data_IF_780961004366
#
_entry.id   IF_780961004366
#
_cell.length_a   1.000
_cell.length_b   1.000
_cell.length_c   1.000
_cell.angle_alpha   90.00
_cell.angle_beta   90.00
_cell.angle_gamma   90.00
#
_symmetry.space_group_name_H-M   'P 1'
#
loop_
_entity.id
_entity.type
_entity.pdbx_description
1 polymer ?
#
# COMPACT_ATOMS: atom_id res chain seq x y z
N UNK A 1 -4.18 -4.81 -14.76
CA UNK A 1 -4.46 -5.96 -13.99
C UNK A 1 -3.04 -6.13 -13.20
N UNK A 2 -2.57 -5.91 -13.45
CA UNK A 2 -0.94 -5.84 -12.74
C UNK A 2 -0.98 -5.38 -11.63
N UNK A 3 -0.99 -3.83 -11.35
CA UNK A 3 -0.92 -3.02 -10.78
C UNK A 3 -1.94 -3.15 -9.20
N UNK A 4 -2.86 -3.72 -9.33
CA UNK A 4 -4.03 -4.36 -8.45
C UNK A 4 -3.00 -5.75 -8.02
N UNK A 5 -2.26 -6.63 -8.46
CA UNK A 5 -1.49 -7.85 -7.92
C UNK A 5 -0.60 -6.97 -7.21
N UNK A 6 0.22 -5.76 -8.02
CA UNK A 6 1.30 -5.57 -7.00
C UNK A 6 0.80 -4.80 -5.86
N UNK A 7 -0.35 -4.20 -5.23
CA UNK A 7 -0.96 -3.48 -4.05
C UNK A 7 -1.31 -4.45 -3.22
N UNK A 8 -2.09 -5.54 -3.75
CA UNK A 8 -2.12 -6.73 -3.05
C UNK A 8 -0.86 -7.84 -2.62
N UNK A 9 0.39 -7.85 -3.28
CA UNK A 9 1.24 -8.60 -3.16
C UNK A 9 1.99 -7.54 -2.02
N UNK A 10 2.38 -6.09 -2.14
CA UNK A 10 2.82 -5.53 -0.97
C UNK A 10 2.05 -5.51 0.46
N UNK A 11 1.26 -5.34 0.19
CA UNK A 11 0.08 -5.31 1.68
C UNK A 11 0.35 -6.87 1.67
N UNK A 12 0.29 -7.80 1.31
CA UNK A 12 0.80 -9.08 1.95
C UNK A 12 1.94 -9.01 2.54
N UNK A 13 3.09 -8.76 1.85
CA UNK A 13 4.51 -8.71 2.26
C UNK A 13 4.08 -7.74 3.64
N UNK A 14 3.93 -6.45 4.08
CA UNK A 14 3.74 -5.69 5.19
C UNK A 14 3.42 -6.55 5.89
N UNK A 15 1.77 -7.19 5.70
CA UNK A 15 1.29 -8.27 6.64
C UNK A 15 1.92 -9.05 7.33
N UNK A 16 3.09 -10.30 6.93
CA UNK A 16 3.63 -10.80 6.91
C UNK A 16 5.35 -10.43 7.41
N UNK A 17 5.80 -9.22 6.95
CA UNK A 17 6.81 -8.94 7.26
C UNK A 17 8.20 -9.00 6.58
N UNK A 18 7.45 -9.39 4.83
CA UNK A 18 8.44 -10.00 4.33
C UNK A 18 9.23 -9.02 3.38
N UNK A 19 10.41 -9.13 3.58
CA UNK A 19 10.99 -7.15 2.89
C UNK A 19 11.19 -7.88 1.52
N UNK A 20 11.51 -8.40 1.07
CA UNK A 20 12.14 -8.82 -0.16
C UNK A 20 10.82 -8.52 -0.90
N UNK A 21 9.44 -9.12 -1.02
CA UNK A 21 8.31 -8.61 -1.26
C UNK A 21 8.10 -7.54 -1.28
N UNK A 22 8.53 -6.92 -0.24
CA UNK A 22 8.12 -5.26 0.03
C UNK A 22 9.42 -4.76 -0.88
N UNK A 23 10.36 -4.97 -1.34
CA UNK A 23 11.36 -4.30 -1.98
C UNK A 23 11.23 -4.25 -3.55
N UNK A 24 10.49 -5.72 -4.20
CA UNK A 24 9.73 -6.02 -5.23
C UNK A 24 8.98 -4.72 -5.45
N UNK A 25 8.07 -4.47 -4.83
CA UNK A 25 7.02 -3.61 -5.25
C UNK A 25 6.92 -2.33 -5.15
N UNK A 26 7.76 -1.82 -4.27
CA UNK A 26 8.03 -0.39 -4.12
C UNK A 26 9.57 -0.04 -5.15
N UNK A 27 9.55 1.61 -4.89
CA UNK A 27 10.68 2.07 -5.33
C UNK A 27 12.20 1.66 -4.48
N UNK A 28 13.26 2.46 -4.87
CA UNK A 28 14.26 2.41 -3.74
C UNK A 28 13.79 3.04 -2.48
N UNK A 29 13.83 4.20 -3.25
CA UNK A 29 13.44 5.26 -2.01
C UNK A 29 12.24 5.10 -0.99
N UNK A 30 11.28 4.27 -1.74
CA UNK A 30 10.19 4.19 -0.45
C UNK A 30 11.30 3.23 0.09
N UNK A 31 11.54 2.11 -0.16
CA UNK A 31 11.73 0.76 0.41
C UNK A 31 12.84 1.07 1.80
N UNK A 32 13.84 2.28 1.06
CA UNK A 32 15.04 2.39 2.63
C UNK A 32 14.48 3.32 3.64
N UNK A 33 12.73 3.96 3.38
CA UNK A 33 12.16 4.71 4.27
C UNK A 33 11.46 3.82 5.13
N UNK A 34 10.79 2.69 4.66
CA UNK A 34 10.43 1.48 5.43
C UNK A 34 11.43 0.59 6.22
N UNK A 35 12.59 0.89 6.00
CA UNK A 35 13.39 -0.05 6.01
C UNK A 35 13.93 0.55 7.36
N UNK A 36 13.95 2.03 7.27
CA UNK A 36 14.81 2.57 8.59
C UNK A 36 13.53 3.24 9.48
N UNK A 37 12.81 2.95 9.42
CA UNK A 37 11.64 3.04 10.20
C UNK A 37 11.02 1.89 11.10
N UNK A 38 11.84 1.05 12.52
CA UNK A 38 11.53 0.04 12.87
C UNK A 38 9.83 0.68 13.32
N UNK A 39 9.31 1.68 13.60
CA UNK A 39 8.39 1.93 14.19
C UNK A 39 7.18 1.60 13.27
N UNK A 40 6.91 2.26 12.06
CA UNK A 40 6.50 1.99 11.22
C UNK A 40 5.93 -0.01 10.95
N UNK A 41 7.50 -0.48 10.81
CA UNK A 41 6.99 -2.24 10.74
C UNK A 41 6.27 -3.30 12.11
N UNK A 42 6.12 -2.32 13.38
CA UNK A 42 5.81 -2.38 14.58
C UNK A 42 4.41 -2.15 14.02
N UNK A 43 3.99 -0.90 14.08
CA UNK A 43 2.45 -0.20 13.86
C UNK A 43 2.13 -1.06 12.64
N UNK A 44 2.58 -1.40 11.65
CA UNK A 44 1.41 -2.71 10.40
C UNK A 44 1.34 -3.54 11.36
N UNK A 45 2.19 -4.17 12.16
CA UNK A 45 1.75 -6.05 12.76
C UNK A 45 0.84 -5.42 13.49
N UNK A 46 0.64 -4.58 14.25
CA UNK A 46 -0.52 -4.09 15.29
C UNK A 46 -1.71 -3.77 14.30
N UNK A 47 -1.51 -2.97 13.37
CA UNK A 47 -3.21 -2.86 12.31
C UNK A 47 -3.67 -3.48 11.65
N UNK A 48 -2.62 -4.65 11.13
CA UNK A 48 -2.77 -5.66 9.83
C UNK A 48 -2.54 -7.30 10.80
N UNK A 49 -4.25 -7.89 10.61
CA UNK A 49 -3.77 -9.14 11.09
C UNK A 49 -3.45 -9.90 10.39
N UNK A 50 -2.62 -10.92 10.78
CA UNK A 50 -2.12 -12.15 10.65
C UNK A 50 -2.81 -13.23 9.72
N UNK A 51 -3.92 -12.60 8.57
CA UNK A 51 -4.68 -13.88 8.08
C UNK A 51 -4.77 -13.55 6.74
N UNK A 52 -4.97 -14.69 5.75
CA UNK A 52 -5.61 -14.95 4.77
C UNK A 52 -7.31 -14.53 4.56
N UNK A 53 -7.81 -14.81 5.25
CA UNK A 53 -8.85 -14.19 5.85
C UNK A 53 -9.76 -13.22 5.95
N UNK A 54 -9.73 -12.29 4.77
CA UNK A 54 -10.46 -10.79 4.67
C UNK A 54 -11.52 -10.92 2.93
N UNK A 55 -12.15 -10.03 3.30
CA UNK A 55 -12.81 -9.39 1.66
C UNK A 55 -12.28 -8.11 1.87
N UNK A 56 -12.55 -7.81 0.07
CA UNK A 56 -11.19 -6.19 -0.61
C UNK A 56 -12.38 -6.24 -1.58
N UNK A 57 -12.36 -4.56 -1.38
CA UNK A 57 -13.31 -3.55 -2.43
C UNK A 57 -12.21 -2.83 -3.00
N UNK A 58 -11.93 -2.34 -4.22
CA UNK A 58 -11.47 -1.14 -4.32
C UNK A 58 -12.59 -0.07 -4.78
N UNK A 59 -12.10 0.74 -3.57
CA UNK A 59 -13.14 1.98 -3.31
C UNK A 59 -13.04 2.95 -4.85
N UNK A 60 -11.85 3.25 -4.75
CA UNK A 60 -11.38 4.06 -6.30
C UNK A 60 -10.20 4.44 -6.34
N UNK A 61 -9.97 4.56 -8.31
CA UNK A 61 -9.00 4.70 -8.97
C UNK A 61 -8.69 6.08 -9.39
N UNK A 62 -8.03 6.72 -8.78
CA UNK A 62 -7.59 8.26 -9.18
C UNK A 62 -6.38 8.48 -10.17
N UNK A 63 -6.48 9.25 -11.17
CA UNK A 63 -5.13 9.67 -11.83
C UNK A 63 -4.84 10.98 -11.35
N UNK A 64 -3.77 11.76 -10.42
CA UNK A 64 -3.90 13.12 -10.46
C UNK A 64 -2.81 13.63 -11.81
N UNK A 65 -4.06 14.18 -12.22
CA UNK A 65 -3.43 15.15 -13.19
C UNK A 65 -3.16 16.79 -13.08
N UNK A 66 -3.48 17.21 -11.13
CA UNK A 66 -3.66 18.89 -11.00
C UNK A 66 -2.19 19.49 -11.03
N UNK A 67 -1.50 18.81 -11.02
CA UNK A 67 -0.06 19.47 -10.46
C UNK A 67 1.03 20.28 -11.67
N UNK A 68 1.25 20.86 -11.50
CA UNK A 68 2.22 21.67 -12.17
C UNK A 68 3.38 20.31 -13.44
N UNK A 69 3.32 20.73 -14.08
CA UNK A 69 4.16 19.63 -15.30
C UNK A 69 5.57 18.91 -15.04
N UNK A 70 5.92 19.54 -13.40
CA UNK A 70 7.76 18.51 -13.16
C UNK A 70 7.02 17.64 -12.25
N UNK A 71 5.74 17.49 -11.24
CA UNK A 71 5.46 15.91 -11.06
C UNK A 71 5.00 15.12 -11.76
N UNK A 72 5.80 13.67 -12.07
CA UNK A 72 5.23 12.56 -12.63
C UNK A 72 4.02 12.43 -12.32
N UNK A 73 2.93 11.84 -13.57
CA UNK A 73 1.52 11.52 -13.20
C UNK A 73 1.33 10.22 -12.06
N UNK A 74 0.15 10.47 -10.78
CA UNK A 74 0.84 9.76 -9.75
C UNK A 74 -0.79 8.61 -10.26
N UNK A 75 -0.69 7.16 -10.13
CA UNK A 75 -2.08 6.63 -9.91
C UNK A 75 -2.42 6.38 -8.30
N UNK A 76 -3.06 6.46 -8.23
CA UNK A 76 -3.62 6.47 -6.96
C UNK A 76 -5.01 5.20 -6.53
N UNK A 77 -4.39 4.38 -6.19
CA UNK A 77 -5.77 3.36 -5.61
C UNK A 77 -5.94 3.05 -4.43
N UNK A 78 -7.31 3.04 -3.73
CA UNK A 78 -7.91 2.91 -3.16
C UNK A 78 -8.62 1.85 -2.33
N UNK A 79 -7.90 1.22 -1.23
CA UNK A 79 -8.66 -0.31 -1.05
C UNK A 79 -9.17 -0.14 0.04
N UNK A 80 -10.29 -1.10 0.50
CA UNK A 80 -10.84 -1.35 1.94
C UNK A 80 -10.59 -2.65 1.75
N UNK A 81 -9.82 -3.09 3.24
CA UNK A 81 -10.07 -4.72 3.72
C UNK A 81 -10.70 -4.94 4.99
N UNK A 82 -11.96 -5.94 4.82
CA UNK A 82 -12.88 -6.51 6.04
C UNK A 82 -12.17 -7.67 6.48
N UNK A 83 -11.79 -7.13 7.93
CA UNK A 83 -11.53 -8.39 9.08
C UNK A 83 -12.95 -8.64 9.43
N UNK A 84 -12.90 -9.94 9.97
CA UNK A 84 -13.58 -9.80 11.38
C UNK A 84 -13.64 -9.03 12.49
N UNK A 85 -12.33 -8.47 12.58
CA UNK A 85 -12.10 -7.78 13.85
C UNK A 85 -12.64 -5.94 13.57
N UNK A 86 -12.11 -5.69 12.35
CA UNK A 86 -11.63 -4.65 11.60
C UNK A 86 -11.51 -3.98 10.59
N UNK A 87 -12.12 -2.76 9.95
CA UNK A 87 -11.80 -2.81 8.38
C UNK A 87 -10.71 -1.75 8.31
N UNK A 88 -10.15 -1.85 7.17
CA UNK A 88 -8.81 -1.21 6.91
C UNK A 88 -8.54 -0.69 5.52
N UNK A 89 -8.54 1.00 5.70
CA UNK A 89 -8.46 1.81 4.10
C UNK A 89 -6.90 1.01 3.95
N UNK A 90 -6.96 0.92 2.59
CA UNK A 90 -5.29 1.26 2.13
C UNK A 90 -5.08 1.90 0.83
N UNK A 91 -4.47 2.86 0.88
CA UNK A 91 -4.20 3.43 -0.10
C UNK A 91 -2.82 3.33 -0.63
N UNK A 92 -2.88 3.08 -2.09
CA UNK A 92 -1.21 3.21 -2.80
C UNK A 92 -1.17 3.87 -4.02
N UNK A 93 -0.19 4.28 -3.88
CA UNK A 93 0.28 5.46 -4.56
C UNK A 93 1.48 4.96 -5.31
N UNK A 94 0.65 4.83 -7.00
CA UNK A 94 2.18 4.16 -8.03
C UNK A 94 2.68 5.26 -8.61
N UNK A 95 3.97 5.27 -8.88
CA UNK A 95 4.64 6.27 -9.77
C UNK A 95 4.14 5.58 -11.47
N UNK A 96 3.56 6.37 -12.08
CA UNK A 96 3.01 6.37 -13.75
C UNK A 96 4.48 5.96 -14.57
N UNK A 97 5.63 6.15 -14.66
CA UNK A 97 6.55 5.65 -15.38
C UNK A 97 7.04 4.33 -15.07
N UNK A 98 7.53 3.84 -13.88
CA UNK A 98 8.04 3.06 -13.54
C UNK A 98 7.47 1.62 -12.76
N UNK A 99 6.00 2.58 -12.71
CA UNK A 99 4.52 1.34 -12.23
C UNK A 99 5.01 0.77 -10.72
N UNK A 100 5.93 1.01 -9.77
CA UNK A 100 6.13 1.16 -8.54
C UNK A 100 5.77 1.50 -7.44
N UNK A 101 5.33 1.20 -6.44
CA UNK A 101 5.01 1.65 -5.59
C UNK A 101 5.67 2.96 -4.90
N UNK A 102 5.05 4.32 -4.39
CA UNK A 102 6.24 5.09 -4.18
C UNK A 102 5.60 6.14 -2.76
N UNK A 103 4.27 4.99 -2.25
CA UNK A 103 3.89 5.90 -1.01
C UNK A 103 2.61 4.84 -0.85
N UNK A 104 2.08 4.89 0.88
CA UNK A 104 1.25 4.08 0.93
C UNK A 104 0.57 5.15 2.15
N UNK A 105 -0.45 4.59 2.47
CA UNK A 105 -1.37 5.16 3.80
C UNK A 105 -2.43 3.90 4.38
N UNK A 106 -2.20 3.53 5.31
CA UNK A 106 -2.70 2.24 5.95
C UNK A 106 -3.60 3.07 7.20
N UNK A 107 -4.86 2.77 7.34
CA UNK A 107 -5.67 3.18 8.80
C UNK A 107 -6.87 2.52 9.16
N UNK A 108 -7.19 2.11 9.72
CA UNK A 108 -8.34 1.45 10.79
C UNK A 108 -9.63 2.40 10.71
N UNK A 109 -10.53 1.85 10.04
CA UNK A 109 -11.64 2.79 9.92
C UNK A 109 -12.15 2.48 11.10
N UNK A 110 -12.38 3.43 11.78
CA UNK A 110 -13.73 3.75 12.97
C UNK A 110 -14.61 3.56 12.91
N UNK A 111 -15.67 3.32 13.08
CA UNK A 111 -17.60 3.76 12.52
C UNK A 111 -18.06 4.26 14.11
#
# INVERSE_FOLDING_TARGET
MEQKTDARLLYRGLMYGNLEQIKRHTDEEFFEKIKETPQFLKDIKHLIPKTDNFQIETLSINFNTNFPKIWEKKLIVTYIYYYDSKTILYKVVFDSKTKKIIDITLSEIVA
#
